data_IF_795887426635
#
_entry.id   IF_795887426635
#
_cell.length_a   1.000
_cell.length_b   1.000
_cell.length_c   1.000
_cell.angle_alpha   90.00
_cell.angle_beta   90.00
_cell.angle_gamma   90.00
#
_symmetry.space_group_name_H-M   'P 1'
#
loop_
_entity.id
_entity.type
_entity.pdbx_description
1 polymer ?
#
# COMPACT_ATOMS: atom_id res chain seq x y z
N UNK A 1 1.67 5.92 -15.17
CA UNK A 1 0.44 5.39 -14.91
C UNK A 1 -0.35 4.49 -14.15
N UNK A 2 1.05 3.29 -14.33
CA UNK A 2 0.34 1.65 -13.95
C UNK A 2 1.33 1.47 -12.84
N UNK A 3 2.66 2.76 -12.48
CA UNK A 3 3.12 2.33 -11.21
C UNK A 3 2.40 2.32 -10.03
N UNK A 4 1.60 3.14 -9.54
CA UNK A 4 0.61 3.02 -8.25
C UNK A 4 0.01 1.91 -8.22
N UNK A 5 -1.03 0.94 -9.10
CA UNK A 5 -1.50 -0.01 -8.82
C UNK A 5 -0.31 -1.59 -8.82
N UNK A 6 1.07 -1.50 -9.31
CA UNK A 6 2.26 -2.58 -9.03
C UNK A 6 2.60 -2.19 -7.95
N UNK A 7 2.50 -0.75 -6.91
CA UNK A 7 2.99 -0.78 -5.66
C UNK A 7 1.81 -0.84 -4.65
N UNK A 8 0.54 -0.45 -5.16
CA UNK A 8 -0.72 -1.15 -4.36
C UNK A 8 -0.64 -2.68 -4.23
N UNK A 9 -0.91 -3.07 -5.17
CA UNK A 9 -0.19 -4.73 -5.56
C UNK A 9 0.64 -5.19 -4.17
N UNK A 10 1.94 -4.82 -4.49
CA UNK A 10 3.25 -4.83 -3.91
C UNK A 10 2.97 -4.87 -2.04
N UNK A 11 2.05 -4.19 -1.57
CA UNK A 11 1.88 -3.34 -0.50
C UNK A 11 0.98 -4.39 0.10
N UNK A 12 -0.30 -4.93 -0.76
CA UNK A 12 -1.07 -5.53 -0.57
C UNK A 12 -0.15 -7.34 -0.50
N UNK A 13 0.55 -7.61 -1.06
CA UNK A 13 0.94 -9.29 -1.02
C UNK A 13 1.95 -9.06 -0.03
N UNK A 14 2.73 -7.65 0.73
CA UNK A 14 3.01 -8.14 1.81
C UNK A 14 2.43 -8.18 3.05
N UNK A 15 1.93 -7.44 3.52
CA UNK A 15 0.27 -7.54 3.98
C UNK A 15 -0.46 -8.63 4.33
N UNK A 16 -0.61 -9.88 3.22
CA UNK A 16 -0.92 -10.99 3.02
C UNK A 16 0.49 -12.06 3.99
N UNK A 17 1.49 -11.68 3.53
CA UNK A 17 2.94 -12.59 4.12
C UNK A 17 2.55 -12.52 5.52
N UNK A 18 2.88 -10.76 6.03
CA UNK A 18 3.09 -10.40 7.38
C UNK A 18 1.63 -11.37 8.05
N UNK A 19 0.46 -11.27 7.95
CA UNK A 19 -0.49 -12.49 8.50
C UNK A 19 -0.18 -13.87 8.62
N UNK A 20 -0.06 -14.09 7.52
CA UNK A 20 0.44 -15.96 7.16
C UNK A 20 1.37 -16.05 7.93
N UNK A 21 2.93 -15.38 8.48
CA UNK A 21 3.80 -15.46 9.15
C UNK A 21 3.70 -15.74 10.51
N UNK A 22 2.69 -14.61 10.94
CA UNK A 22 2.08 -14.25 12.32
C UNK A 22 1.01 -15.79 12.60
N UNK A 23 0.44 -15.99 11.53
CA UNK A 23 -0.38 -17.24 12.10
C UNK A 23 -0.08 -18.47 12.21
N UNK A 24 1.33 -18.78 11.96
CA UNK A 24 2.09 -19.79 12.84
C UNK A 24 2.02 -19.99 13.67
N UNK A 25 2.31 -18.97 14.42
CA UNK A 25 2.84 -18.36 15.94
C UNK A 25 1.40 -18.49 16.95
N UNK A 26 0.08 -17.49 15.97
CA UNK A 26 -0.76 -17.01 16.45
C UNK A 26 -2.07 -17.37 15.81
N UNK A 27 -2.51 -18.42 15.68
CA UNK A 27 -3.60 -18.38 14.44
C UNK A 27 -5.12 -18.09 14.47
N UNK A 28 -5.26 -17.35 16.04
CA UNK A 28 -6.51 -16.74 16.14
C UNK A 28 -6.39 -15.21 15.45
N UNK A 29 -5.52 -14.89 14.88
CA UNK A 29 -4.87 -13.45 14.20
C UNK A 29 -5.87 -13.85 12.60
N UNK A 30 -5.92 -14.60 12.23
CA UNK A 30 -6.48 -15.17 10.66
C UNK A 30 -8.38 -15.03 10.89
N UNK A 31 -8.81 -15.30 12.05
CA UNK A 31 -9.43 -14.68 12.83
C UNK A 31 -11.19 -15.99 11.82
N UNK A 32 -11.73 -15.27 11.61
CA UNK A 32 -13.02 -15.91 10.47
C UNK A 32 -12.48 -16.27 9.15
N UNK A 33 -11.67 -14.87 8.47
CA UNK A 33 -11.37 -14.91 7.28
C UNK A 33 -9.93 -15.59 6.71
N UNK A 34 -10.17 -17.05 6.33
CA UNK A 34 -9.05 -17.93 5.70
C UNK A 34 -8.71 -17.61 4.66
N UNK A 35 -9.38 -17.06 3.47
CA UNK A 35 -9.15 -16.82 2.63
C UNK A 35 -8.00 -14.90 2.49
N UNK A 36 -6.79 -15.44 2.06
CA UNK A 36 -5.72 -14.50 1.69
C UNK A 36 -5.58 -14.41 0.44
N UNK A 37 -6.29 -12.72 0.49
CA UNK A 37 -6.49 -12.55 -1.55
C UNK A 37 -6.25 -10.94 -1.31
N UNK A 38 -6.30 -10.30 -2.61
CA UNK A 38 -6.17 -9.19 -3.17
C UNK A 38 -7.50 -8.79 -3.78
N UNK A 39 -8.50 -8.19 -3.46
CA UNK A 39 -9.17 -8.17 -4.85
C UNK A 39 -8.99 -6.62 -5.36
N UNK A 40 -9.77 -6.58 -6.83
CA UNK A 40 -9.19 -5.46 -7.66
C UNK A 40 -10.82 -5.02 -8.31
N UNK A 41 -11.46 -3.76 -7.79
CA UNK A 41 -13.04 -3.76 -8.02
C UNK A 41 -13.12 -2.25 -9.25
N UNK A 42 -13.72 -2.21 -10.03
CA UNK A 42 -13.77 -1.08 -10.65
C UNK A 42 -15.24 -0.37 -10.57
N UNK A 43 -15.80 0.48 -9.96
CA UNK A 43 -17.06 1.40 -10.51
C UNK A 43 -16.78 2.36 -11.11
N UNK A 44 -17.51 1.99 -12.59
CA UNK A 44 -17.89 3.09 -13.26
C UNK A 44 -18.52 4.21 -13.17
N UNK A 45 -19.89 3.80 -12.74
CA UNK A 45 -20.39 4.90 -11.92
C UNK A 45 -19.78 6.42 -10.91
N UNK A 46 -19.36 5.98 -10.23
CA UNK A 46 -18.68 6.01 -9.01
C UNK A 46 -17.54 6.52 -9.19
N UNK A 47 -16.50 6.24 -10.64
CA UNK A 47 -15.31 6.34 -11.27
C UNK A 47 -14.10 6.00 -10.14
N UNK A 48 -14.48 5.18 -9.65
CA UNK A 48 -13.55 4.49 -8.41
C UNK A 48 -12.95 2.97 -8.87
N UNK A 49 -11.57 3.09 -8.41
CA UNK A 49 -10.69 1.69 -8.25
C UNK A 49 -10.57 1.30 -7.07
N UNK A 50 -11.40 0.06 -6.19
CA UNK A 50 -10.95 -0.52 -5.16
C UNK A 50 -10.18 -1.43 -5.03
N UNK A 51 -8.82 -1.73 -4.15
CA UNK A 51 -7.96 -2.21 -3.79
C UNK A 51 -7.91 -3.28 -2.71
N UNK A 52 -8.41 -4.15 -2.40
CA UNK A 52 -8.95 -4.53 -1.01
C UNK A 52 -7.89 -6.00 -0.75
N UNK A 53 -7.02 -5.95 0.30
CA UNK A 53 -6.40 -7.39 0.97
C UNK A 53 -7.53 -7.65 2.22
N UNK A 54 -7.12 -8.81 2.28
CA UNK A 54 -7.46 -9.78 3.70
C UNK A 54 -5.99 -9.43 4.71
N UNK A 55 -4.82 -9.13 4.54
CA UNK A 55 -3.70 -9.13 4.99
C UNK A 55 -3.82 -8.72 6.57
N UNK A 56 -2.66 -8.51 7.52
CA UNK A 56 -2.55 -8.03 8.71
C UNK A 56 -3.28 -6.80 8.87
N UNK A 57 -3.60 -5.79 7.97
CA UNK A 57 -4.12 -4.21 8.08
C UNK A 57 -3.35 -3.67 9.08
N UNK A 58 -3.65 -2.53 9.39
CA UNK A 58 -2.53 -1.46 10.24
C UNK A 58 -3.86 -1.13 11.50
N UNK A 59 -3.05 -0.68 12.17
CA UNK A 59 -3.79 -0.02 13.64
C UNK A 59 -4.25 1.48 13.73
N UNK A 60 -4.78 1.94 14.08
CA UNK A 60 -4.78 3.94 14.00
C UNK A 60 -3.24 4.11 14.26
N UNK A 61 -2.50 3.80 14.95
CA UNK A 61 -1.37 4.51 15.08
C UNK A 61 -0.42 4.01 14.12
N UNK A 62 -0.81 2.67 13.93
CA UNK A 62 -0.05 2.86 12.40
C UNK A 62 -0.14 3.46 11.20
N UNK A 63 -1.54 4.05 10.99
CA UNK A 63 -2.34 4.53 9.78
C UNK A 63 -1.35 5.76 10.05
N UNK A 64 -1.58 6.94 11.57
CA UNK A 64 -1.21 8.03 11.29
C UNK A 64 0.47 8.37 11.64
N UNK A 65 1.43 7.01 11.60
CA UNK A 65 2.44 7.10 11.46
C UNK A 65 2.91 7.04 9.77
N UNK A 66 2.55 5.85 9.52
CA UNK A 66 2.95 5.53 7.91
C UNK A 66 2.20 6.26 6.92
N UNK A 67 1.16 7.06 6.96
CA UNK A 67 0.55 7.50 6.09
C UNK A 67 1.02 9.17 6.43
N UNK A 68 0.61 9.54 7.57
CA UNK A 68 1.00 10.60 8.09
C UNK A 68 2.47 11.37 7.91
N UNK A 69 3.57 10.20 8.13
CA UNK A 69 4.56 10.71 7.56
C UNK A 69 5.40 10.62 6.11
N UNK A 70 4.17 9.32 5.22
CA UNK A 70 5.03 9.38 3.77
C UNK A 70 3.92 10.60 2.81
N UNK A 71 3.15 11.03 3.70
CA UNK A 71 2.81 12.29 2.88
C UNK A 71 3.22 13.71 3.34
N UNK A 72 3.78 13.55 4.24
CA UNK A 72 4.93 14.74 4.38
C UNK A 72 6.46 14.77 3.94
N UNK A 73 6.91 13.67 3.92
CA UNK A 73 8.29 13.16 3.41
C UNK A 73 8.49 12.91 2.16
N UNK A 74 7.79 11.81 1.60
CA UNK A 74 7.67 11.77 0.58
C UNK A 74 7.56 12.77 -0.65
N UNK A 75 6.24 13.73 -0.41
CA UNK A 75 6.19 14.66 -1.30
C UNK A 75 7.10 15.81 -1.62
N UNK A 76 7.83 16.36 -0.20
CA UNK A 76 9.02 17.11 -0.71
C UNK A 76 9.73 16.35 -1.05
N UNK A 77 10.18 15.47 -1.23
CA UNK A 77 11.62 14.74 -1.62
C UNK A 77 11.58 15.03 -3.34
N UNK A 78 10.09 14.25 -3.25
CA UNK A 78 9.59 13.80 -4.80
C UNK A 78 9.64 15.33 -5.42
N UNK A 79 8.80 15.90 -5.04
CA UNK A 79 9.13 17.81 -5.99
C UNK A 79 10.82 18.23 -5.76
N UNK A 80 11.45 18.15 -4.44
CA UNK A 80 13.29 18.28 -4.81
C UNK A 80 13.68 17.68 -6.17
N UNK A 81 13.46 16.36 -5.79
CA UNK A 81 14.22 15.42 -7.32
C UNK A 81 13.21 15.77 -8.60
N UNK A 82 12.40 16.47 -8.76
CA UNK A 82 11.47 16.38 -10.38
C UNK A 82 12.27 18.09 -10.43
N UNK A 83 12.30 18.67 -9.10
CA UNK A 83 12.93 20.39 -9.65
C UNK A 83 14.02 20.27 -10.97
N UNK A 84 15.05 19.13 -10.25
CA UNK A 84 16.60 18.83 -10.57
C UNK A 84 16.56 18.05 -12.11
N UNK A 85 15.21 17.86 -12.87
CA UNK A 85 15.45 17.70 -14.19
C UNK A 85 15.29 15.92 -14.41
N UNK A 86 15.34 15.30 -13.26
CA UNK A 86 15.36 13.56 -13.07
C UNK A 86 13.66 13.10 -13.72
N UNK A 87 13.06 13.53 -14.59
CA UNK A 87 11.88 12.67 -14.58
C UNK A 87 11.31 11.36 -14.87
N UNK A 88 12.34 10.26 -13.99
CA UNK A 88 12.33 9.40 -14.33
C UNK A 88 11.03 8.97 -13.08
N UNK A 89 10.29 8.54 -13.72
CA UNK A 89 8.79 8.09 -13.07
C UNK A 89 8.94 6.88 -12.26
N UNK A 90 10.10 5.98 -12.55
CA UNK A 90 10.81 4.64 -11.59
C UNK A 90 10.64 5.14 -10.50
N UNK A 91 11.34 6.27 -9.68
CA UNK A 91 11.75 6.72 -8.71
C UNK A 91 10.96 6.44 -7.41
N UNK A 92 9.09 6.60 -7.88
CA UNK A 92 7.76 6.75 -6.91
C UNK A 92 8.14 5.81 -5.78
N UNK A 93 8.75 4.57 -6.33
CA UNK A 93 8.57 3.62 -5.30
C UNK A 93 10.03 3.69 -4.44
N UNK A 94 10.89 4.42 -4.59
CA UNK A 94 11.79 4.74 -3.61
C UNK A 94 11.56 6.01 -2.41
N UNK A 95 10.63 6.90 -2.62
CA UNK A 95 10.30 7.98 -2.10
C UNK A 95 8.96 7.81 -1.16
N UNK A 96 8.28 6.51 -1.52
CA UNK A 96 6.81 5.85 -0.88
C UNK A 96 5.92 7.08 -1.24
N UNK A 97 5.87 7.95 -2.20
CA UNK A 97 4.86 8.40 -2.58
C UNK A 97 3.57 7.86 -3.10
N UNK A 98 3.92 6.64 -3.29
CA UNK A 98 2.56 5.60 -4.25
C UNK A 98 1.61 5.19 -3.42
N UNK A 99 1.29 5.80 -1.99
CA UNK A 99 0.28 5.51 -1.38
C UNK A 99 -0.13 6.87 -1.30
#
# INVERSE_FOLDING_TARGET
>A
KDVFLRELISNASDALDKIRFLALTKPELMGETKELEVRIEYDEEAKTLTVRDTGIGMTHDDLVKNLGTVARSGTTKFLEAMGEGSGDVGMIGQFGVGF
#
